data_IF_388106861570
#
_entry.id   IF_388106861570
#
_cell.length_a   1.000
_cell.length_b   1.000
_cell.length_c   1.000
_cell.angle_alpha   90.00
_cell.angle_beta   90.00
_cell.angle_gamma   90.00
#
_symmetry.space_group_name_H-M   'P 1'
#
loop_
_entity.id
_entity.type
_entity.pdbx_description
1 polymer ?
#
# COMPACT_ATOMS: atom_id res chain seq x y z
N UNK A 1 -14.19 43.25 -19.55
CA UNK A 1 -13.47 42.16 -18.97
C UNK A 1 -15.04 41.67 -19.54
N UNK A 2 -14.88 40.08 -20.33
CA UNK A 2 -15.75 39.22 -20.47
C UNK A 2 -15.11 38.11 -20.97
N UNK A 3 -15.33 36.98 -19.84
CA UNK A 3 -14.83 35.58 -19.83
C UNK A 3 -15.51 35.01 -21.28
N UNK A 4 -14.45 33.99 -21.72
CA UNK A 4 -15.45 33.16 -22.87
C UNK A 4 -16.47 31.92 -22.14
N UNK A 5 -17.45 31.48 -22.03
CA UNK A 5 -18.29 30.82 -21.91
C UNK A 5 -17.97 29.56 -21.28
N UNK A 6 -17.94 28.87 -20.35
CA UNK A 6 -16.50 27.51 -20.06
C UNK A 6 -17.73 26.33 -20.30
N UNK A 7 -17.34 25.80 -21.20
CA UNK A 7 -18.26 24.52 -21.62
C UNK A 7 -17.96 23.28 -20.69
N UNK A 8 -18.31 23.46 -19.76
CA UNK A 8 -18.53 22.50 -18.24
C UNK A 8 -18.98 21.32 -18.82
N UNK A 9 -17.79 19.53 -18.75
CA UNK A 9 -18.84 18.84 -19.40
C UNK A 9 -18.50 17.85 -17.69
N UNK A 10 -19.47 17.91 -17.00
CA UNK A 10 -19.47 17.33 -15.96
C UNK A 10 -18.90 15.91 -15.75
N UNK A 11 -19.29 14.94 -16.77
CA UNK A 11 -19.48 13.52 -16.87
C UNK A 11 -18.00 13.12 -17.38
N UNK A 12 -17.64 13.77 -18.70
CA UNK A 12 -16.31 13.76 -18.85
C UNK A 12 -15.41 14.16 -17.81
N UNK A 13 -15.41 15.05 -17.09
CA UNK A 13 -14.40 15.47 -16.28
C UNK A 13 -14.51 14.16 -15.14
N UNK A 14 -15.21 13.73 -15.07
CA UNK A 14 -15.82 12.80 -13.84
C UNK A 14 -15.45 11.49 -14.68
N UNK A 15 -15.43 10.90 -15.77
CA UNK A 15 -14.46 9.70 -16.49
C UNK A 15 -13.41 9.70 -16.81
N UNK A 16 -13.10 10.86 -16.56
CA UNK A 16 -10.72 11.56 -16.59
C UNK A 16 -10.31 11.22 -15.03
N UNK A 17 -11.68 11.75 -14.40
CA UNK A 17 -10.70 11.56 -13.05
C UNK A 17 -10.57 10.23 -12.55
N UNK A 18 -11.31 9.13 -13.13
CA UNK A 18 -12.19 8.04 -12.55
C UNK A 18 -10.93 7.32 -13.17
N UNK A 19 -10.60 7.41 -14.37
CA UNK A 19 -9.81 6.88 -15.25
C UNK A 19 -8.72 6.57 -14.88
N UNK A 20 -7.83 7.97 -14.36
CA UNK A 20 -6.55 8.80 -14.07
C UNK A 20 -6.24 8.33 -12.60
N UNK A 21 -7.33 7.81 -12.05
CA UNK A 21 -7.27 7.29 -10.22
C UNK A 21 -7.31 5.98 -10.33
N UNK A 22 -7.62 5.43 -11.33
CA UNK A 22 -7.63 3.82 -11.81
C UNK A 22 -6.45 3.23 -11.79
N UNK A 23 -5.70 4.42 -12.80
CA UNK A 23 -4.68 3.41 -13.61
C UNK A 23 -3.04 4.12 -13.08
N UNK A 24 -3.24 4.72 -12.10
CA UNK A 24 -2.16 5.31 -11.13
C UNK A 24 -2.54 4.82 -9.64
N UNK A 25 -3.58 3.67 -9.60
CA UNK A 25 -4.00 3.42 -8.63
C UNK A 25 -2.48 2.52 -7.12
N UNK A 26 -2.30 3.81 -6.43
CA UNK A 26 -1.85 3.18 -5.13
C UNK A 26 -2.00 2.90 -3.67
N UNK A 27 -1.69 2.58 -2.61
CA UNK A 27 -1.67 2.32 -1.34
C UNK A 27 -0.47 2.14 -0.72
N UNK A 28 -0.80 2.71 0.39
CA UNK A 28 0.14 2.71 1.61
C UNK A 28 -0.38 2.60 3.04
N UNK A 29 0.17 2.38 3.69
CA UNK A 29 0.17 1.86 5.10
C UNK A 29 1.23 1.99 6.03
N UNK A 30 1.66 2.54 7.39
CA UNK A 30 2.23 2.64 7.72
C UNK A 30 2.31 2.62 9.76
N UNK A 31 3.53 2.54 10.34
CA UNK A 31 2.99 2.13 11.77
C UNK A 31 5.06 2.73 12.09
N UNK A 32 5.02 3.36 13.37
CA UNK A 32 5.88 3.48 14.39
C UNK A 32 6.04 2.81 15.38
N UNK A 33 7.21 2.00 15.53
CA UNK A 33 7.20 0.90 16.93
C UNK A 33 8.63 2.06 17.97
N UNK A 34 8.32 1.72 19.13
CA UNK A 34 8.78 2.57 19.92
C UNK A 34 11.07 2.15 20.11
N UNK A 35 11.07 1.45 18.98
CA UNK A 35 12.75 1.10 19.25
C UNK A 35 13.19 1.89 18.12
N UNK A 36 14.75 2.50 18.39
CA UNK A 36 15.15 3.07 17.09
C UNK A 36 16.11 2.27 16.45
N UNK A 37 16.28 2.64 15.21
CA UNK A 37 16.91 2.21 14.03
C UNK A 37 17.63 3.74 13.51
N UNK A 38 18.87 3.03 12.87
CA UNK A 38 20.19 3.82 12.16
C UNK A 38 19.89 4.15 10.67
N UNK A 39 19.67 2.84 10.50
CA UNK A 39 18.97 2.61 8.74
C UNK A 39 18.08 2.30 8.18
N UNK A 40 18.18 3.12 6.84
CA UNK A 40 16.81 2.45 5.65
C UNK A 40 16.88 1.02 5.53
N UNK A 41 15.75 0.17 5.36
CA UNK A 41 15.94 -0.86 4.69
C UNK A 41 14.67 -1.11 3.80
N UNK A 42 15.00 -1.74 3.25
CA UNK A 42 13.95 -1.53 1.82
C UNK A 42 13.97 -3.14 1.17
N UNK A 43 12.49 -3.89 1.46
CA UNK A 43 12.67 -5.00 0.87
C UNK A 43 11.50 -5.30 -0.27
N UNK A 44 11.87 -5.73 -1.34
CA UNK A 44 10.65 -5.79 -2.62
C UNK A 44 9.55 -7.25 -1.82
N UNK A 45 8.25 -6.94 -1.93
CA UNK A 45 7.29 -8.22 -1.84
C UNK A 45 6.57 -8.51 -2.58
N UNK A 46 6.42 -10.13 -2.41
CA UNK A 46 5.41 -10.30 -3.40
C UNK A 46 4.32 -10.95 -2.46
N UNK A 47 2.86 -11.43 -2.78
CA UNK A 47 2.01 -11.90 -2.15
C UNK A 47 1.77 -12.72 -2.82
N UNK A 48 1.68 -14.35 -1.97
CA UNK A 48 1.14 -15.34 -2.45
C UNK A 48 -0.53 -15.01 -3.06
N UNK A 49 -0.81 -16.47 -3.20
CA UNK A 49 -3.01 -16.95 -3.58
C UNK A 49 -3.09 -16.69 -2.39
N UNK A 50 -2.63 -17.62 -1.06
CA UNK A 50 -3.17 -17.36 -0.16
C UNK A 50 -3.05 -16.85 0.67
N UNK A 51 -2.97 -15.17 0.23
CA UNK A 51 -2.22 -14.00 0.86
C UNK A 51 -1.32 -13.75 1.68
N UNK A 52 -0.47 -15.01 2.27
CA UNK A 52 0.72 -14.42 2.95
C UNK A 52 2.26 -13.56 2.28
N UNK A 53 2.41 -12.58 2.86
CA UNK A 53 3.99 -11.97 2.25
C UNK A 53 5.08 -12.60 2.00
N UNK A 54 6.27 -12.67 1.10
CA UNK A 54 7.51 -12.78 0.98
C UNK A 54 8.47 -11.79 0.43
N UNK A 55 9.43 -12.26 0.45
CA UNK A 55 10.15 -11.38 0.00
C UNK A 55 10.35 -12.07 -1.65
N UNK A 56 10.21 -10.83 -2.56
CA UNK A 56 10.13 -11.19 -4.34
C UNK A 56 11.63 -11.59 -5.08
N UNK A 57 11.75 -12.94 -5.90
CA UNK A 57 12.98 -13.14 -5.96
C UNK A 57 13.52 -12.40 -7.21
N UNK A 58 14.96 -12.63 -7.66
CA UNK A 58 15.43 -11.95 -8.47
C UNK A 58 14.88 -11.72 -9.55
N UNK A 59 14.58 -10.37 -10.40
CA UNK A 59 13.63 -9.78 -11.68
C UNK A 59 12.30 -10.53 -11.33
N UNK A 60 11.18 -10.95 -10.24
CA UNK A 60 9.78 -11.22 -9.65
C UNK A 60 9.57 -9.85 -10.14
N UNK A 61 8.19 -9.12 -10.75
CA UNK A 61 7.73 -8.05 -10.35
C UNK A 61 7.17 -8.15 -8.94
N UNK A 62 7.45 -7.32 -8.19
CA UNK A 62 7.24 -6.52 -7.01
C UNK A 62 5.48 -6.07 -7.27
N UNK A 63 4.77 -6.79 -6.03
CA UNK A 63 3.67 -6.51 -5.47
C UNK A 63 3.80 -4.45 -4.90
N UNK A 64 4.45 -4.60 -3.68
CA UNK A 64 4.66 -3.70 -2.76
C UNK A 64 6.40 -3.42 -2.25
N UNK A 65 6.61 -2.16 -1.94
CA UNK A 65 7.84 -2.37 -0.97
C UNK A 65 7.90 -2.34 0.06
N UNK A 66 8.42 -2.69 0.82
CA UNK A 66 8.51 -2.67 3.14
C UNK A 66 9.92 -2.09 2.80
N UNK A 67 9.13 -0.72 3.71
CA UNK A 67 10.28 -0.43 4.50
C UNK A 67 11.03 0.34 5.72
N UNK A 68 11.80 -0.12 6.64
CA UNK A 68 12.20 0.08 7.92
C UNK A 68 13.28 1.26 7.79
N UNK A 69 12.98 2.42 8.57
CA UNK A 69 13.75 3.51 8.73
C UNK A 69 13.61 4.10 10.33
N UNK A 70 14.67 5.37 10.30
CA UNK A 70 14.52 6.34 11.82
C UNK A 70 13.00 6.91 11.75
N UNK A 71 12.65 7.30 12.87
CA UNK A 71 11.33 8.26 12.93
C UNK A 71 12.00 9.03 14.60
N UNK A 72 10.99 9.72 14.66
CA UNK A 72 11.18 10.73 16.09
C UNK A 72 10.93 9.87 17.12
N UNK A 73 10.29 8.74 17.19
CA UNK A 73 9.51 8.42 18.15
C UNK A 73 10.56 7.07 18.53
N UNK A 74 11.47 6.08 17.43
CA UNK A 74 11.90 5.04 17.40
C UNK A 74 11.92 4.61 15.76
N UNK A 75 11.58 3.66 14.80
CA UNK A 75 11.43 2.94 13.80
C UNK A 75 10.19 2.81 13.31
N UNK A 76 10.16 4.01 11.95
CA UNK A 76 9.01 3.85 11.39
C UNK A 76 8.89 2.76 10.15
N UNK A 77 7.81 1.72 9.99
CA UNK A 77 7.60 0.90 9.21
C UNK A 77 6.53 0.81 8.02
N UNK A 78 6.79 0.94 6.94
CA UNK A 78 5.81 1.39 5.94
C UNK A 78 5.92 0.05 5.02
N UNK A 79 4.54 0.13 4.07
CA UNK A 79 4.61 -0.97 2.95
C UNK A 79 3.63 0.28 1.84
N UNK A 80 4.41 0.36 0.81
CA UNK A 80 3.86 0.91 -0.18
C UNK A 80 3.87 0.38 -1.69
N UNK A 81 2.36 0.51 -1.99
CA UNK A 81 1.85 -0.55 -3.41
C UNK A 81 1.93 0.44 -4.35
N UNK A 82 2.78 -0.01 -5.58
CA UNK A 82 3.44 1.13 -7.16
C UNK A 82 1.99 0.43 -8.04
N UNK A 83 1.59 1.15 -8.96
CA UNK A 83 0.29 0.96 -10.03
C UNK A 83 0.88 -0.38 -10.32
N UNK A 84 -0.29 -1.52 -10.42
CA UNK A 84 -0.56 -2.88 -10.40
C UNK A 84 -0.34 -3.52 -9.54
N UNK A 85 0.17 -2.87 -7.95
CA UNK A 85 0.18 -3.87 -7.20
C UNK A 85 -1.09 -3.54 -6.34
N UNK A 86 -1.68 -2.35 -6.11
CA UNK A 86 -2.93 -1.98 -5.59
C UNK A 86 -4.35 -2.27 -6.63
N UNK A 87 -4.74 -3.55 -6.96
CA UNK A 87 -5.93 -4.18 -7.79
C UNK A 87 -7.23 -3.14 -7.60
N UNK A 88 -8.12 -2.90 -8.59
CA UNK A 88 -9.14 -2.08 -8.38
C UNK A 88 -10.19 -3.28 -7.58
N UNK A 89 -10.96 -2.83 -6.85
CA UNK A 89 -12.36 -3.79 -6.14
C UNK A 89 -11.24 -4.54 -4.39
N UNK A 90 -10.16 -5.56 -4.82
CA UNK A 90 -9.85 -6.31 -3.81
C UNK A 90 -9.23 -5.14 -2.43
N UNK A 91 -9.99 -5.37 -1.45
CA UNK A 91 -9.32 -4.28 -0.21
C UNK A 91 -7.28 -4.93 -0.06
N UNK A 92 -6.58 -3.67 0.20
CA UNK A 92 -5.39 -4.08 0.27
C UNK A 92 -5.11 -4.26 1.79
N UNK A 93 -6.26 -3.89 2.90
CA UNK A 93 -5.83 -3.90 4.00
C UNK A 93 -5.60 -5.43 4.07
N UNK A 94 -5.74 -6.70 4.19
CA UNK A 94 -5.61 -7.70 4.42
C UNK A 94 -3.40 -8.09 3.88
N UNK A 95 -3.49 -7.50 2.62
CA UNK A 95 -1.79 -7.28 2.30
C UNK A 95 -1.13 -6.72 2.89
N UNK A 96 -1.61 -5.66 3.84
CA UNK A 96 -0.86 -4.39 4.23
C UNK A 96 -0.52 -5.19 5.99
N UNK A 97 -1.86 -6.12 6.42
CA UNK A 97 -1.61 -7.23 7.64
C UNK A 97 -0.72 -7.93 7.41
N UNK A 98 -0.54 -8.81 5.76
CA UNK A 98 0.35 -9.55 5.84
C UNK A 98 1.95 -9.06 5.33
N UNK A 99 2.03 -7.64 5.22
CA UNK A 99 3.26 -7.31 5.00
C UNK A 99 3.71 -7.49 6.62
N UNK A 100 3.43 -6.35 7.24
CA UNK A 100 3.59 -6.31 8.87
C UNK A 100 3.64 -7.83 9.31
N UNK A 101 3.10 -8.82 9.27
CA UNK A 101 3.19 -10.03 9.78
C UNK A 101 4.93 -10.69 9.54
N UNK A 102 5.15 -10.09 7.91
CA UNK A 102 6.40 -10.51 7.05
C UNK A 102 7.76 -9.44 8.45
N UNK A 103 7.12 -8.19 8.47
CA UNK A 103 8.09 -7.41 9.28
C UNK A 103 8.83 -7.46 10.65
N UNK A 104 7.78 -7.92 11.17
CA UNK A 104 7.54 -8.86 12.43
C UNK A 104 8.81 -9.94 12.56
N UNK A 105 8.63 -10.84 11.41
CA UNK A 105 9.43 -12.63 11.41
C UNK A 105 10.67 -11.91 11.03
N UNK A 106 10.84 -10.88 9.95
CA UNK A 106 11.98 -10.99 9.20
C UNK A 106 13.09 -10.09 10.30
N UNK A 107 12.29 -8.71 11.31
CA UNK A 107 13.31 -7.40 11.89
C UNK A 107 12.53 -7.70 13.24
N UNK A 108 11.75 -9.09 14.06
CA UNK A 108 11.49 -8.24 15.27
C UNK A 108 10.87 -7.76 15.51
N UNK A 109 10.23 -6.42 14.23
CA UNK A 109 8.96 -5.54 14.54
C UNK A 109 8.58 -4.90 15.74
N UNK A 110 7.83 -5.67 16.65
CA UNK A 110 6.86 -5.88 17.46
C UNK A 110 5.47 -5.47 17.11
N UNK A 111 4.94 -5.28 16.13
CA UNK A 111 3.43 -4.93 15.63
C UNK A 111 2.76 -5.73 16.34
N UNK A 112 2.75 -6.75 16.30
CA UNK A 112 1.97 -8.01 16.85
C UNK A 112 0.89 -8.43 16.12
N UNK A 113 -0.28 -9.20 15.96
CA UNK A 113 -0.85 -9.73 15.38
C UNK A 113 -2.10 -8.80 14.91
N UNK A 114 -2.25 -8.37 13.50
CA UNK A 114 -3.20 -7.56 13.07
C UNK A 114 -4.26 -8.11 11.89
N UNK A 115 -5.42 -7.96 12.53
CA UNK A 115 -6.82 -8.05 11.51
C UNK A 115 -6.84 -7.36 10.70
N UNK A 116 -7.76 -7.49 9.30
CA UNK A 116 -7.87 -6.69 8.78
C UNK A 116 -8.73 -6.25 8.62
N UNK A 117 -9.46 -5.29 8.35
CA UNK A 117 -11.37 -4.91 8.66
C UNK A 117 -11.93 -5.48 7.29
N UNK A 118 -12.82 -5.32 8.05
CA UNK A 118 -13.91 -6.56 7.02
C UNK A 118 -14.53 -5.29 5.93
N UNK A 119 -14.28 -6.82 4.73
CA UNK A 119 -14.78 -6.26 3.39
C UNK A 119 -16.14 -5.46 3.18
N UNK A 120 -16.46 -4.05 3.41
CA UNK A 120 -17.70 -3.62 3.31
C UNK A 120 -18.70 -3.62 1.91
N UNK A 121 -18.39 -4.02 1.46
CA UNK A 121 -18.96 -3.90 -0.29
C UNK A 121 -19.43 -5.81 -0.02
N UNK A 122 -20.71 -4.91 -1.06
CA UNK A 122 -21.88 -5.93 -1.02
C UNK A 122 -21.61 -7.39 -1.82
N UNK A 123 -21.73 -8.17 -1.06
CA UNK A 123 -21.36 -9.25 -1.70
C UNK A 123 -21.49 -9.66 -3.07
N UNK A 124 -20.52 -9.72 -4.00
CA UNK A 124 -20.75 -10.01 -5.38
C UNK A 124 -21.73 -11.45 -5.60
#
# INVERSE_FOLDING_TARGET
THGDPFDFRPYELEELVMSASESDRRAFARTVVFEPVDENVEIDLVFDPDGTAREAADAEAKHATLAMGPAGAGRSIAVVFEPGGAPIGPPVAPRVAAAFAFADEKWDAGIGPLESAPDLRPGS
#
